data_IF_254492785664
#
_entry.id   IF_254492785664
#
_cell.length_a   1.000
_cell.length_b   1.000
_cell.length_c   1.000
_cell.angle_alpha   90.00
_cell.angle_beta   90.00
_cell.angle_gamma   90.00
#
_symmetry.space_group_name_H-M   'P 1'
#
loop_
_entity.id
_entity.type
_entity.pdbx_description
1 polymer ?
#
# COMPACT_ATOMS: atom_id res chain seq x y z
N UNK A 1 19.39 -4.64 5.27
CA UNK A 1 18.35 -5.29 5.00
C UNK A 1 17.09 -4.00 5.48
N UNK A 2 16.13 -3.60 4.76
CA UNK A 2 14.94 -2.35 5.67
C UNK A 2 14.30 -3.29 6.19
N UNK A 3 13.90 -3.56 7.58
CA UNK A 3 13.18 -4.15 8.51
C UNK A 3 12.28 -4.39 7.31
N UNK A 4 11.70 -5.89 7.45
CA UNK A 4 10.48 -6.28 6.94
C UNK A 4 9.25 -5.68 7.69
N UNK A 5 8.99 -5.09 8.57
CA UNK A 5 7.54 -4.00 9.14
C UNK A 5 7.62 -3.08 8.96
N UNK A 6 8.96 -2.08 8.29
CA UNK A 6 9.09 -0.92 7.74
C UNK A 6 8.58 -1.10 6.30
N UNK A 7 8.94 -2.18 5.64
CA UNK A 7 8.67 -2.07 3.86
C UNK A 7 7.31 -2.34 4.22
N UNK A 8 5.97 -3.23 5.20
CA UNK A 8 4.89 -3.62 4.73
C UNK A 8 4.14 -2.27 5.74
N UNK A 9 4.72 -1.68 6.13
CA UNK A 9 3.91 -0.23 6.89
C UNK A 9 3.83 0.46 5.55
N UNK A 10 5.07 1.26 5.03
CA UNK A 10 4.75 1.78 4.19
C UNK A 10 4.47 1.49 2.72
N UNK A 11 4.11 0.22 2.64
CA UNK A 11 2.86 -0.02 1.24
C UNK A 11 2.07 0.33 1.52
N UNK A 12 1.15 -0.34 3.19
CA UNK A 12 0.24 0.12 3.87
C UNK A 12 0.09 1.59 3.52
N UNK A 13 0.78 2.64 3.85
CA UNK A 13 0.73 4.03 3.77
C UNK A 13 0.60 4.62 2.55
N UNK A 14 1.20 4.10 1.47
CA UNK A 14 1.25 4.42 -0.23
C UNK A 14 -0.83 4.12 -0.76
N UNK A 15 -0.60 2.49 -0.29
CA UNK A 15 -2.45 2.49 -0.94
C UNK A 15 -3.07 3.47 -0.06
N UNK A 16 -3.11 3.54 1.10
CA UNK A 16 -3.89 4.55 1.93
C UNK A 16 -3.99 5.59 1.09
N UNK A 17 -3.24 6.29 1.24
CA UNK A 17 -3.06 7.72 0.74
C UNK A 17 -3.89 7.58 -1.09
N UNK A 18 -3.25 6.94 -1.85
CA UNK A 18 -4.38 6.74 -3.35
C UNK A 18 -5.64 6.58 -2.42
N UNK A 19 -6.30 6.06 -1.62
CA UNK A 19 -7.38 5.59 -1.55
C UNK A 19 -7.99 6.79 -1.26
N UNK A 20 -7.45 7.47 0.04
CA UNK A 20 -7.87 8.55 0.32
C UNK A 20 -7.90 9.89 -0.07
N UNK A 21 -7.06 10.31 -0.96
CA UNK A 21 -7.32 11.12 -2.31
C UNK A 21 -8.09 10.80 -3.41
N UNK A 22 -8.36 9.62 -3.65
CA UNK A 22 -9.14 8.64 -4.66
C UNK A 22 -8.00 8.52 -5.88
N UNK A 23 -6.87 8.55 -6.08
CA UNK A 23 -5.82 8.34 -7.10
C UNK A 23 -6.18 7.07 -7.28
N UNK A 24 -6.20 7.07 -8.87
CA UNK A 24 -6.29 5.76 -10.08
C UNK A 24 -5.31 5.02 -9.49
N UNK A 25 -4.82 4.14 -9.87
CA UNK A 25 -3.86 3.07 -9.85
C UNK A 25 -3.70 2.42 -11.16
N UNK A 26 -2.69 2.16 -11.90
CA UNK A 26 -2.07 2.09 -12.91
C UNK A 26 -2.36 0.50 -12.76
N UNK A 27 -2.22 -0.37 -13.92
CA UNK A 27 -1.97 -2.20 -13.70
C UNK A 27 -0.46 -2.60 -13.60
N UNK A 28 0.64 -1.48 -13.94
CA UNK A 28 2.07 -1.83 -13.47
C UNK A 28 2.20 -1.22 -12.31
N UNK A 29 1.39 -0.50 -11.43
CA UNK A 29 1.55 0.08 -10.48
C UNK A 29 0.91 -1.07 -9.17
N UNK A 30 0.12 -1.81 -9.74
CA UNK A 30 -0.92 -2.61 -8.94
C UNK A 30 0.12 -3.91 -9.11
N UNK A 31 0.67 -4.51 -9.98
CA UNK A 31 1.72 -5.55 -9.88
C UNK A 31 2.29 -5.61 -8.73
N UNK A 32 3.41 -3.89 -8.99
CA UNK A 32 4.40 -3.57 -8.17
C UNK A 32 4.12 -3.74 -6.59
N UNK A 33 2.96 -3.35 -5.91
CA UNK A 33 2.39 -3.33 -5.18
C UNK A 33 2.03 -4.65 -4.56
N UNK A 34 1.58 -5.44 -5.32
CA UNK A 34 1.56 -6.91 -4.92
C UNK A 34 2.88 -7.85 -4.93
N UNK A 35 3.56 -7.78 -6.07
CA UNK A 35 5.04 -8.06 -5.55
C UNK A 35 5.70 -7.77 -4.19
N UNK A 36 5.82 -6.39 -4.34
CA UNK A 36 6.38 -6.16 -2.73
C UNK A 36 5.36 -6.59 -1.88
N UNK A 37 4.28 -6.97 -1.94
CA UNK A 37 3.50 -7.24 -0.59
C UNK A 37 3.43 -8.75 -0.09
N UNK A 38 3.74 -9.73 -1.24
CA UNK A 38 4.52 -11.10 -1.18
C UNK A 38 4.43 -11.08 0.02
N UNK A 39 5.65 -10.83 1.12
CA UNK A 39 5.93 -11.35 2.45
C UNK A 39 5.77 -10.63 3.18
N UNK A 40 4.19 -9.40 3.11
CA UNK A 40 3.74 -8.86 4.36
C UNK A 40 2.46 -9.57 4.64
N UNK A 41 2.41 -9.41 6.32
CA UNK A 41 0.54 -10.24 6.64
C UNK A 41 -0.04 -9.52 6.39
N UNK A 42 -1.31 -10.34 5.91
CA UNK A 42 -2.83 -9.74 5.02
C UNK A 42 -2.70 -9.12 6.08
N UNK A 43 -2.78 -7.26 6.18
CA UNK A 43 -3.33 -6.23 7.26
C UNK A 43 -4.37 -5.93 6.52
N UNK A 44 -5.63 -5.52 7.45
CA UNK A 44 -6.08 -4.13 6.62
C UNK A 44 -6.11 -3.02 6.88
N UNK A 45 -6.24 -2.20 5.70
CA UNK A 45 -5.57 -0.98 5.35
C UNK A 45 -6.97 -0.36 6.16
N UNK A 46 -7.12 0.85 6.89
CA UNK A 46 -8.29 1.64 7.32
C UNK A 46 -7.49 3.34 6.67
N UNK A 47 -7.97 4.06 6.09
CA UNK A 47 -7.99 5.55 5.44
C UNK A 47 -9.71 6.05 5.46
N UNK A 48 -9.01 7.57 6.18
CA UNK A 48 -10.54 8.38 5.96
C UNK A 48 -10.11 9.33 4.81
N UNK A 49 -11.32 9.50 3.63
CA UNK A 49 -10.95 10.11 2.93
C UNK A 49 -11.08 11.20 2.91
N UNK A 50 -9.81 12.18 1.77
CA UNK A 50 -9.73 13.69 2.20
C UNK A 50 -10.76 14.37 1.18
N UNK A 51 -11.75 15.27 2.77
CA UNK A 51 -12.86 15.60 2.04
C UNK A 51 -13.05 17.20 1.09
#
# INVERSE_FOLDING_TARGET
>A
MPMPAVHCRYLGERVATKHRWGLAIDPAEREALLRYAADCPNARITYDPAT
#
